data_IF_917661420786
#
_entry.id   IF_917661420786
#
_cell.length_a   1.000
_cell.length_b   1.000
_cell.length_c   1.000
_cell.angle_alpha   90.00
_cell.angle_beta   90.00
_cell.angle_gamma   90.00
#
_symmetry.space_group_name_H-M   'P 1'
#
loop_
_entity.id
_entity.type
_entity.pdbx_description
1 polymer ?
#
# COMPACT_ATOMS: atom_id res chain seq x y z
N UNK A 1 -61.32 81.67 -25.07
CA UNK A 1 -61.19 80.42 -24.72
C UNK A 1 -59.92 79.77 -25.25
N UNK A 2 -59.53 79.74 -23.90
CA UNK A 2 -57.63 79.43 -23.43
C UNK A 2 -57.52 77.86 -23.54
N UNK A 3 -56.91 76.89 -24.35
CA UNK A 3 -56.55 75.56 -24.34
C UNK A 3 -55.19 75.49 -23.95
N UNK A 4 -55.12 74.87 -22.63
CA UNK A 4 -53.52 74.79 -21.79
C UNK A 4 -53.41 73.13 -22.47
N UNK A 5 -52.57 72.92 -23.10
CA UNK A 5 -52.15 71.49 -23.48
C UNK A 5 -51.05 70.87 -21.68
N UNK A 6 -51.10 70.32 -21.21
CA UNK A 6 -50.06 69.78 -20.49
C UNK A 6 -49.40 68.31 -20.59
N UNK A 7 -47.96 68.50 -20.98
CA UNK A 7 -47.03 67.76 -21.39
C UNK A 7 -46.40 66.24 -20.18
N UNK A 8 -46.97 65.40 -20.34
CA UNK A 8 -46.73 64.29 -19.35
C UNK A 8 -45.46 63.31 -19.41
N UNK A 9 -44.48 63.98 -18.99
CA UNK A 9 -43.23 63.10 -19.22
C UNK A 9 -43.08 61.60 -18.40
N UNK A 10 -43.43 60.40 -19.18
CA UNK A 10 -43.20 59.25 -18.34
C UNK A 10 -41.78 59.11 -17.97
N UNK A 11 -41.21 58.55 -16.94
CA UNK A 11 -40.21 57.87 -16.71
C UNK A 11 -39.96 56.79 -15.99
N UNK A 12 -39.42 55.97 -17.11
CA UNK A 12 -39.42 54.32 -17.10
C UNK A 12 -37.97 54.80 -16.31
N UNK A 13 -38.18 53.72 -15.33
CA UNK A 13 -36.99 53.36 -14.16
C UNK A 13 -36.91 51.91 -14.79
N UNK A 14 -35.63 51.89 -15.30
CA UNK A 14 -35.22 50.42 -15.66
C UNK A 14 -34.23 49.78 -14.26
N UNK A 15 -35.18 48.78 -13.77
CA UNK A 15 -35.12 48.20 -12.15
C UNK A 15 -33.72 47.00 -12.71
N UNK A 16 -32.34 47.28 -12.63
CA UNK A 16 -31.32 46.59 -12.70
C UNK A 16 -31.33 45.32 -12.08
N UNK A 17 -32.27 43.67 -12.52
CA UNK A 17 -32.16 42.52 -11.48
C UNK A 17 -30.55 41.86 -11.77
N UNK A 18 -29.37 42.53 -10.44
CA UNK A 18 -28.30 41.83 -11.03
C UNK A 18 -28.67 40.35 -10.08
N UNK A 19 -28.64 39.08 -10.81
CA UNK A 19 -28.90 37.36 -10.17
C UNK A 19 -27.37 37.46 -9.70
N UNK A 20 -27.30 37.60 -8.65
CA UNK A 20 -26.28 36.86 -7.78
C UNK A 20 -26.00 35.63 -8.32
N UNK A 21 -24.78 35.09 -8.44
CA UNK A 21 -24.39 33.70 -8.59
C UNK A 21 -23.99 32.98 -7.29
N UNK A 22 -24.58 31.68 -7.53
CA UNK A 22 -24.68 31.29 -6.31
C UNK A 22 -23.37 30.77 -5.31
N UNK A 23 -22.62 31.27 -4.92
CA UNK A 23 -21.55 30.91 -4.36
C UNK A 23 -21.52 29.11 -4.03
N UNK A 24 -20.48 28.73 -4.80
CA UNK A 24 -20.57 27.47 -4.74
C UNK A 24 -19.37 27.13 -3.01
N UNK A 25 -19.65 26.90 -2.27
CA UNK A 25 -19.04 26.67 -1.07
C UNK A 25 -17.79 26.04 -1.00
N UNK A 26 -16.37 26.76 -0.75
CA UNK A 26 -15.46 26.59 -1.38
C UNK A 26 -14.84 25.78 0.09
N UNK A 27 -14.86 24.71 -0.53
CA UNK A 27 -13.55 23.28 0.33
C UNK A 27 -14.25 23.05 1.41
N UNK A 28 -14.69 22.11 1.42
CA UNK A 28 -14.83 21.32 2.60
C UNK A 28 -13.24 20.97 2.94
N UNK A 29 -12.87 21.49 4.20
CA UNK A 29 -11.60 21.18 4.92
C UNK A 29 -11.49 19.30 4.71
N UNK A 30 -10.32 19.01 3.95
CA UNK A 30 -9.40 17.90 3.96
C UNK A 30 -9.17 17.55 4.99
N UNK A 31 -9.96 16.31 5.47
CA UNK A 31 -9.21 16.14 6.63
C UNK A 31 -7.33 15.42 6.73
N UNK A 32 -6.91 15.63 7.59
CA UNK A 32 -5.18 15.37 7.07
C UNK A 32 -5.41 14.22 7.40
N UNK A 33 -4.81 13.29 6.15
CA UNK A 33 -4.42 12.03 6.41
C UNK A 33 -3.83 11.84 7.81
N UNK A 34 -3.97 10.47 7.97
CA UNK A 34 -3.63 9.76 9.18
C UNK A 34 -2.36 8.73 8.98
N UNK A 35 -1.17 8.91 8.83
CA UNK A 35 -0.51 7.65 8.25
C UNK A 35 -1.06 6.07 8.78
N UNK A 36 -1.35 5.33 8.49
CA UNK A 36 -1.62 3.94 9.12
C UNK A 36 -0.01 2.99 8.85
N UNK A 37 0.30 2.70 10.19
CA UNK A 37 1.76 1.98 10.47
C UNK A 37 1.39 0.40 10.19
N UNK A 38 1.98 -0.43 10.13
CA UNK A 38 1.76 -2.15 9.96
C UNK A 38 2.97 -2.50 10.18
N UNK A 39 3.59 -3.58 10.89
CA UNK A 39 4.13 -4.39 11.42
C UNK A 39 4.42 -6.30 10.70
N UNK A 40 5.03 -6.52 10.06
CA UNK A 40 5.50 -8.00 10.52
C UNK A 40 6.85 -8.53 10.90
N UNK A 41 6.71 -8.73 11.88
CA UNK A 41 7.33 -9.85 12.74
C UNK A 41 7.98 -11.60 12.28
N UNK A 42 9.07 -11.26 11.66
CA UNK A 42 9.49 -12.51 11.04
C UNK A 42 10.01 -13.34 12.10
N UNK A 43 9.63 -14.69 12.13
CA UNK A 43 10.54 -16.04 12.77
C UNK A 43 10.78 -16.83 12.06
N UNK A 44 11.71 -17.78 11.83
CA UNK A 44 12.03 -19.06 11.70
C UNK A 44 11.09 -20.05 11.82
N UNK A 45 10.31 -20.79 11.35
CA UNK A 45 9.13 -21.85 11.37
C UNK A 45 10.35 -23.07 12.31
N UNK A 46 11.32 -23.40 11.93
CA UNK A 46 12.34 -24.30 12.37
C UNK A 46 13.00 -24.27 13.46
N UNK A 47 13.22 -22.80 14.03
CA UNK A 47 13.71 -21.93 15.19
C UNK A 47 15.44 -21.99 14.79
N UNK A 48 15.64 -22.04 13.23
CA UNK A 48 16.92 -21.39 12.82
C UNK A 48 16.85 -19.33 13.72
N UNK A 49 18.23 -19.21 13.34
CA UNK A 49 18.35 -17.93 13.65
C UNK A 49 18.22 -17.33 12.43
N UNK A 50 16.87 -16.78 11.71
CA UNK A 50 16.33 -15.74 11.15
C UNK A 50 15.52 -15.43 11.79
N UNK A 51 15.46 -13.90 11.66
CA UNK A 51 14.48 -13.01 12.74
C UNK A 51 14.44 -11.74 11.80
N UNK A 52 13.67 -10.99 12.27
CA UNK A 52 13.27 -9.88 10.92
C UNK A 52 12.36 -8.65 11.20
N UNK A 53 12.13 -7.68 11.52
CA UNK A 53 10.97 -6.65 10.87
C UNK A 53 10.94 -5.66 9.81
N UNK A 54 9.61 -6.09 9.20
CA UNK A 54 9.86 -5.26 8.18
C UNK A 54 8.06 -4.43 8.32
N UNK A 55 8.48 -3.31 8.43
CA UNK A 55 7.58 -1.91 8.68
C UNK A 55 6.66 -1.66 7.36
N UNK A 56 5.63 -0.80 7.65
CA UNK A 56 4.75 -0.47 6.72
C UNK A 56 4.21 1.01 6.64
N UNK A 57 3.97 1.58 6.23
CA UNK A 57 4.06 2.90 6.62
C UNK A 57 3.04 3.39 5.51
N UNK A 58 1.77 3.73 5.70
CA UNK A 58 1.14 4.32 4.18
C UNK A 58 1.62 5.60 4.43
N UNK A 59 1.74 6.60 3.40
CA UNK A 59 2.54 8.25 3.42
C UNK A 59 1.34 8.67 2.34
N UNK A 60 0.91 8.17 1.53
CA UNK A 60 -0.45 8.59 1.11
C UNK A 60 -1.41 7.84 0.77
N UNK A 61 -2.50 8.20 0.35
CA UNK A 61 -3.74 7.33 -0.36
C UNK A 61 -3.44 6.27 -1.21
N UNK A 62 -1.85 6.40 -1.75
CA UNK A 62 -1.64 5.49 -2.72
C UNK A 62 -0.07 4.76 -2.47
N UNK A 63 0.56 5.15 -1.65
CA UNK A 63 2.28 4.90 -1.47
C UNK A 63 2.11 4.34 -0.39
N UNK A 64 2.87 3.28 -0.01
CA UNK A 64 3.26 2.87 0.99
C UNK A 64 4.88 2.72 1.34
N UNK A 65 5.43 3.24 2.20
CA UNK A 65 6.94 3.37 2.12
C UNK A 65 6.91 1.83 3.48
N UNK A 66 8.01 0.69 2.88
CA UNK A 66 8.57 -0.43 3.21
C UNK A 66 9.92 -0.24 3.75
N UNK A 67 10.20 -0.74 5.17
CA UNK A 67 11.34 -0.10 5.89
C UNK A 67 11.46 -1.72 6.23
N UNK A 68 12.60 -2.55 5.66
CA UNK A 68 12.79 -4.02 5.70
C UNK A 68 14.18 -4.36 6.80
N UNK A 69 14.16 -4.69 7.72
CA UNK A 69 15.30 -5.26 8.28
C UNK A 69 15.55 -6.91 8.85
N UNK A 70 16.11 -7.60 8.12
CA UNK A 70 16.26 -9.15 8.32
C UNK A 70 17.45 -9.88 8.87
N UNK A 71 17.82 -10.53 9.76
CA UNK A 71 19.11 -11.35 10.35
C UNK A 71 19.01 -12.66 10.10
N UNK A 72 20.60 -12.90 9.69
CA UNK A 72 20.62 -14.57 9.80
C UNK A 72 20.30 -15.15 8.31
N UNK A 73 20.22 -14.36 7.42
CA UNK A 73 19.96 -15.88 5.63
C UNK A 73 20.84 -16.03 5.60
N UNK A 74 21.92 -15.40 6.13
CA UNK A 74 23.16 -16.21 5.54
C UNK A 74 23.79 -17.33 6.29
N UNK A 75 22.70 -18.05 7.47
CA UNK A 75 23.07 -19.09 7.77
C UNK A 75 22.52 -20.05 7.25
N UNK A 76 21.13 -20.11 6.30
CA UNK A 76 20.06 -20.79 5.21
C UNK A 76 21.34 -21.49 4.54
N UNK A 77 21.53 -20.63 3.31
CA UNK A 77 22.31 -21.16 2.07
C UNK A 77 23.41 -19.96 1.83
N UNK A 78 24.44 -20.22 1.80
CA UNK A 78 25.12 -18.73 2.16
C UNK A 78 25.53 -18.60 0.99
N UNK A 79 25.41 -17.08 0.57
CA UNK A 79 25.07 -16.57 -0.82
C UNK A 79 24.08 -16.65 -1.74
N UNK A 80 23.04 -17.78 -1.08
CA UNK A 80 21.54 -17.33 -1.93
C UNK A 80 21.27 -15.93 -1.91
N UNK A 81 20.22 -15.82 -2.86
CA UNK A 81 19.19 -14.65 -2.72
C UNK A 81 17.49 -14.83 -1.94
N UNK A 82 17.34 -14.58 -1.29
CA UNK A 82 16.14 -14.73 -0.75
C UNK A 82 14.52 -14.02 -0.92
N UNK A 83 13.73 -14.49 -1.41
CA UNK A 83 12.61 -14.18 -2.11
C UNK A 83 11.78 -13.84 -1.13
N UNK A 84 10.81 -12.79 -0.99
CA UNK A 84 9.90 -12.25 0.00
C UNK A 84 8.57 -11.76 -0.55
N UNK A 85 7.38 -12.26 -0.36
CA UNK A 85 6.09 -11.52 -0.66
C UNK A 85 5.15 -11.63 0.41
N UNK A 86 4.47 -11.03 0.14
CA UNK A 86 2.70 -11.00 1.02
C UNK A 86 2.22 -12.03 0.63
N UNK A 87 1.57 -12.72 1.09
CA UNK A 87 0.51 -13.73 1.01
C UNK A 87 -1.02 -13.95 1.36
N UNK A 88 -1.97 -14.62 0.69
CA UNK A 88 -3.09 -14.26 0.65
C UNK A 88 -3.66 -14.80 2.07
N UNK A 89 -3.28 -15.81 2.90
CA UNK A 89 -3.84 -15.99 3.74
C UNK A 89 -2.54 -15.46 5.18
N UNK A 90 -3.40 -15.35 6.12
CA UNK A 90 -2.47 -15.33 7.55
C UNK A 90 -1.76 -16.71 7.65
N UNK A 91 -0.30 -16.23 8.13
CA UNK A 91 0.18 -17.67 8.97
C UNK A 91 -0.36 -17.87 9.33
N UNK A 92 -0.47 -19.41 9.91
CA UNK A 92 -0.91 -20.28 11.08
C UNK A 92 -0.95 -20.29 12.41
N UNK A 93 -1.61 -20.97 13.25
CA UNK A 93 -1.06 -21.21 14.31
C UNK A 93 0.92 -21.70 14.69
N UNK A 94 1.26 -21.24 15.75
CA UNK A 94 2.74 -21.84 16.02
C UNK A 94 3.72 -21.54 14.83
N UNK A 95 3.24 -20.35 13.52
CA UNK A 95 4.25 -20.07 12.85
C UNK A 95 4.56 -21.10 11.85
N UNK A 96 2.91 -21.75 11.52
CA UNK A 96 3.17 -22.70 10.33
C UNK A 96 2.85 -20.97 8.96
N UNK A 97 4.17 -21.18 8.09
CA UNK A 97 3.95 -20.48 7.40
C UNK A 97 3.53 -20.96 5.89
N UNK A 98 2.96 -22.29 5.83
CA UNK A 98 2.75 -22.71 4.58
C UNK A 98 1.10 -22.79 4.61
N UNK A 99 0.06 -22.47 5.84
CA UNK A 99 -0.95 -21.51 6.15
C UNK A 99 -0.99 -20.83 5.02
N UNK A 100 -0.08 -19.50 5.26
CA UNK A 100 -0.15 -18.47 4.60
C UNK A 100 -0.73 -18.66 3.19
N UNK A 101 -0.53 -19.72 2.06
CA UNK A 101 -1.01 -19.79 1.14
C UNK A 101 -0.25 -19.26 -0.24
N UNK A 102 -0.96 -18.95 -1.25
CA UNK A 102 -0.33 -18.79 -2.26
C UNK A 102 0.09 -17.03 -2.42
N UNK A 103 0.88 -16.53 -3.00
CA UNK A 103 0.74 -14.70 -2.99
C UNK A 103 0.07 -14.35 -2.99
N UNK A 104 -0.85 -13.06 -2.33
CA UNK A 104 -1.40 -12.39 -2.44
C UNK A 104 -1.44 -11.66 -4.23
N UNK A 105 -2.11 -12.03 -4.89
CA UNK A 105 -2.76 -11.46 -6.15
C UNK A 105 -4.22 -11.25 -5.99
N UNK A 106 -4.99 -10.18 -6.01
CA UNK A 106 -6.12 -9.94 -6.33
C UNK A 106 -6.76 -9.72 -7.84
N UNK A 107 -5.80 -9.44 -8.83
CA UNK A 107 -5.78 -9.31 -10.34
C UNK A 107 -5.87 -11.15 -10.67
N UNK A 108 -5.24 -12.05 -9.69
CA UNK A 108 -5.14 -13.39 -10.39
C UNK A 108 -3.89 -13.67 -10.86
N UNK A 109 -2.83 -12.73 -10.69
CA UNK A 109 -1.49 -13.35 -12.13
C UNK A 109 -0.99 -14.42 -11.00
N UNK A 110 -0.96 -15.14 -11.66
CA UNK A 110 0.28 -16.60 -11.22
C UNK A 110 1.54 -17.02 -11.12
N UNK A 111 1.67 -17.36 -10.21
CA UNK A 111 3.22 -17.46 -9.63
C UNK A 111 4.42 -17.72 -11.02
N UNK A 112 3.75 -18.03 -11.93
CA UNK A 112 4.94 -18.44 -13.56
C UNK A 112 5.02 -17.10 -14.10
N UNK A 113 4.18 -15.85 -13.71
CA UNK A 113 4.28 -14.70 -14.74
C UNK A 113 5.08 -14.20 -13.56
N UNK A 114 6.82 -13.81 -13.94
CA UNK A 114 7.54 -13.22 -13.38
C UNK A 114 7.27 -11.40 -13.23
N UNK A 115 7.41 -10.86 -12.37
CA UNK A 115 7.04 -9.66 -11.99
C UNK A 115 8.44 -8.82 -12.47
N UNK A 116 8.00 -7.89 -13.56
CA UNK A 116 8.64 -6.67 -14.61
C UNK A 116 8.57 -5.71 -13.43
N UNK A 117 9.77 -5.31 -12.57
CA UNK A 117 10.09 -4.11 -11.86
C UNK A 117 9.62 -2.34 -12.30
N UNK A 118 10.00 -2.57 -13.92
CA UNK A 118 9.64 -1.07 -14.81
C UNK A 118 7.83 -1.12 -14.88
N UNK A 119 7.26 -2.45 -14.89
CA UNK A 119 5.44 -2.36 -14.61
C UNK A 119 5.15 -2.83 -13.50
N UNK A 120 5.31 -2.50 -12.33
CA UNK A 120 4.95 -2.73 -10.80
C UNK A 120 3.61 -3.22 -10.76
N UNK A 121 2.31 -2.46 -11.48
CA UNK A 121 1.13 -2.64 -11.82
C UNK A 121 1.06 -4.26 -12.09
N UNK A 122 1.88 -4.78 -12.98
CA UNK A 122 0.83 -5.77 -13.42
C UNK A 122 1.63 -6.99 -13.13
N UNK A 123 2.10 -6.69 -11.64
CA UNK A 123 3.25 -7.95 -10.86
C UNK A 123 1.83 -8.02 -9.64
N UNK A 124 2.09 -9.52 -9.25
CA UNK A 124 1.58 -9.64 -8.11
C UNK A 124 1.15 -8.81 -6.79
N UNK A 125 0.46 -8.45 -6.25
CA UNK A 125 0.33 -7.33 -5.32
C UNK A 125 0.98 -7.29 -4.54
N UNK A 126 1.53 -9.07 -3.60
CA UNK A 126 2.49 -9.22 -2.97
C UNK A 126 3.32 -9.47 -3.07
N UNK A 127 4.64 -9.49 -4.64
CA UNK A 127 5.44 -9.38 -5.08
C UNK A 127 6.59 -8.25 -5.19
N UNK A 128 7.22 -8.34 -3.55
CA UNK A 128 7.46 -7.06 -3.10
C UNK A 128 9.24 -7.33 -3.57
N UNK A 129 9.66 -8.43 -3.50
CA UNK A 129 10.97 -8.98 -4.51
C UNK A 129 11.19 -8.90 -5.62
N UNK A 130 10.13 -9.00 -6.37
CA UNK A 130 10.17 -8.92 -8.29
C UNK A 130 10.06 -7.55 -8.26
N UNK A 131 9.28 -6.79 -7.25
CA UNK A 131 9.26 -5.13 -7.79
C UNK A 131 10.33 -4.42 -6.73
N UNK A 132 10.96 -4.81 -5.92
CA UNK A 132 11.63 -4.39 -5.01
C UNK A 132 13.17 -4.67 -4.87
N UNK A 133 13.49 -5.87 -5.42
CA UNK A 133 14.74 -6.74 -5.44
C UNK A 133 14.70 -7.36 -4.34
N UNK A 134 15.36 -9.05 -4.39
CA UNK A 134 15.20 -9.64 -3.17
C UNK A 134 16.28 -9.56 -2.40
N UNK A 135 16.23 -10.19 -0.87
CA UNK A 135 17.04 -9.94 -0.12
C UNK A 135 18.23 -10.80 -0.17
N UNK A 136 19.78 -10.33 0.04
CA UNK A 136 20.99 -11.16 -0.21
C UNK A 136 21.01 -11.81 1.46
N UNK A 137 21.26 -13.13 0.99
CA UNK A 137 21.96 -14.16 1.78
C UNK A 137 23.51 -14.08 2.02
N UNK A 138 24.37 -12.79 1.68
CA UNK A 138 25.28 -13.14 1.90
C UNK A 138 25.85 -11.80 2.75
N UNK A 139 25.12 -11.36 3.29
CA UNK A 139 25.09 -10.13 4.83
C UNK A 139 24.24 -10.94 5.98
N UNK A 140 25.02 -10.31 7.04
CA UNK A 140 24.58 -10.74 8.76
C UNK A 140 23.20 -9.75 8.51
N UNK A 141 23.09 -8.81 8.22
CA UNK A 141 21.86 -8.20 8.27
C UNK A 141 21.60 -7.53 7.50
N UNK A 142 20.35 -7.70 6.52
CA UNK A 142 19.94 -6.82 5.51
C UNK A 142 18.96 -5.92 5.69
N UNK A 143 19.13 -5.30 5.50
CA UNK A 143 18.17 -3.41 5.19
C UNK A 143 18.51 -2.63 3.80
N UNK A 144 17.07 -2.71 3.91
CA UNK A 144 15.90 -1.67 2.68
C UNK A 144 14.95 -1.17 3.13
N UNK A 145 14.91 0.14 1.95
CA UNK A 145 13.91 0.80 2.29
C UNK A 145 13.37 1.25 0.63
N UNK A 146 12.47 1.49 0.81
CA UNK A 146 11.40 1.96 -0.62
C UNK A 146 10.00 2.03 -0.58
N UNK A 147 9.36 2.92 -1.50
CA UNK A 147 8.16 3.23 -1.64
C UNK A 147 7.33 2.24 -2.13
N UNK A 148 6.30 1.04 -2.04
CA UNK A 148 5.53 0.43 -3.09
C UNK A 148 4.15 1.71 -3.33
N UNK A 149 3.41 1.81 -4.42
CA UNK A 149 2.58 1.91 -5.22
C UNK A 149 1.37 1.56 -5.46
N UNK A 150 1.73 0.11 -4.98
CA UNK A 150 0.74 -1.05 -5.51
C UNK A 150 0.29 -1.45 -4.45
N UNK A 151 0.66 -1.61 -3.00
CA UNK A 151 0.56 -1.99 -1.85
C UNK A 151 -0.90 -1.38 -1.37
N UNK A 152 -1.95 -1.54 -0.81
CA UNK A 152 -2.99 -1.08 -0.62
C UNK A 152 -3.14 -1.27 1.17
N UNK A 153 -3.62 -1.18 2.19
CA UNK A 153 -3.81 -1.49 3.73
C UNK A 153 -4.95 -1.73 3.71
N UNK A 154 -6.22 -1.50 3.55
CA UNK A 154 -7.28 -1.22 4.16
C UNK A 154 -8.22 -1.85 2.85
N UNK A 155 -8.07 -3.06 2.16
CA UNK A 155 -8.98 -3.31 1.18
C UNK A 155 -9.36 -4.84 1.63
N UNK A 156 -10.55 -5.62 1.57
CA UNK A 156 -11.01 -6.82 1.71
C UNK A 156 -10.65 -7.70 0.61
N UNK A 157 -9.95 -7.03 -0.04
CA UNK A 157 -9.63 -8.09 -1.44
C UNK A 157 -8.00 -8.12 -1.54
N UNK A 158 -7.68 -7.08 -1.35
CA UNK A 158 -6.21 -6.75 -1.79
C UNK A 158 -5.29 -6.13 -0.32
N UNK A 159 -5.86 -5.98 0.90
CA UNK A 159 -5.15 -5.23 1.61
C UNK A 159 -4.17 -5.91 2.61
N UNK A 160 -3.11 -5.26 2.67
CA UNK A 160 -2.08 -6.12 3.24
C UNK A 160 -2.61 -6.21 4.95
N UNK A 161 -3.38 -6.20 5.48
CA UNK A 161 -3.43 -5.82 6.94
C UNK A 161 -4.14 -7.66 7.42
N UNK A 162 -3.17 -8.55 8.00
CA UNK A 162 -3.76 -9.76 8.26
C UNK A 162 -3.40 -10.92 7.59
N UNK A 163 -2.71 -10.28 6.64
CA UNK A 163 -1.89 -10.85 5.73
C UNK A 163 -0.77 -11.60 6.07
N UNK A 164 -0.16 -12.64 5.93
CA UNK A 164 1.46 -13.36 5.84
C UNK A 164 2.12 -12.88 5.16
N UNK A 165 3.70 -12.33 5.78
CA UNK A 165 4.65 -11.91 4.80
C UNK A 165 5.58 -13.23 5.45
N UNK A 166 6.38 -14.06 4.15
CA UNK A 166 6.77 -14.77 4.31
C UNK A 166 8.28 -14.51 3.12
N UNK A 167 9.30 -14.98 3.90
CA UNK A 167 11.05 -14.86 3.17
C UNK A 167 10.86 -16.41 2.71
N UNK A 168 11.09 -16.88 1.75
CA UNK A 168 11.61 -18.11 0.53
C UNK A 168 13.23 -18.56 0.50
N UNK A 169 13.75 -19.72 0.29
CA UNK A 169 15.11 -19.81 0.11
C UNK A 169 15.46 -19.89 -1.12
N UNK A 170 16.42 -20.21 -1.99
CA UNK A 170 16.39 -19.94 -3.52
C UNK A 170 15.61 -21.17 -3.79
N UNK A 171 15.35 -22.21 -3.39
CA UNK A 171 14.50 -23.73 -3.85
C UNK A 171 12.86 -23.28 -3.67
N UNK A 172 12.35 -21.95 -3.22
CA UNK A 172 11.01 -21.90 -2.40
C UNK A 172 10.54 -22.60 -1.34
N UNK A 173 11.47 -22.75 -0.23
CA UNK A 173 10.92 -22.99 1.06
C UNK A 173 10.94 -22.08 1.58
N UNK A 174 9.90 -21.86 2.40
CA UNK A 174 9.31 -20.81 3.76
C UNK A 174 10.40 -20.71 4.99
N UNK A 175 11.17 -19.85 4.76
CA UNK A 175 12.19 -20.14 5.86
C UNK A 175 12.42 -19.13 7.28
N UNK A 176 11.25 -17.96 6.80
CA UNK A 176 10.58 -17.25 7.86
C UNK A 176 9.45 -16.15 7.78
N UNK A 177 8.70 -16.40 8.96
CA UNK A 177 7.29 -15.94 8.42
C UNK A 177 7.18 -15.01 9.14
N UNK A 178 5.80 -14.17 9.30
CA UNK A 178 4.96 -13.10 10.43
C UNK A 178 3.71 -12.84 9.88
N UNK A 179 2.63 -12.34 10.75
CA UNK A 179 1.40 -11.62 10.40
C UNK A 179 1.64 -9.84 10.38
N UNK A 180 1.09 -9.41 9.32
CA UNK A 180 1.34 -7.99 9.15
C UNK A 180 0.42 -7.67 10.18
N UNK A 181 0.30 -6.55 11.37
CA UNK A 181 -0.46 -6.04 11.99
C UNK A 181 -0.22 -4.37 11.99
N UNK A 182 -1.32 -4.17 12.33
CA UNK A 182 -1.57 -2.53 12.95
C UNK A 182 -0.47 -2.37 14.06
N UNK A 183 0.00 -1.44 13.74
CA UNK A 183 1.00 -0.71 14.69
C UNK A 183 -0.08 0.76 15.34
N UNK A 184 0.05 0.89 16.66
CA UNK A 184 -0.59 1.98 17.43
C UNK A 184 0.16 2.46 17.56
#
# INVERSE_FOLDING_TARGET
MRSSFISGLVCLSLAKYSVGLPQLPLLQSARPFQPIQARAILLSPTGAPIFGVIDFRATTLTEVQVDVVVNGLEAFVPQANHAYHIHASPVGPDGDCAAAGAHLSAAGIPDSVPCNPMMPRLCQEGDLSGKHGVLPGNQRVVQSSYTDSTLQFLSPESGIIGRGLVVHDAKGARIACGNITRVN
#
